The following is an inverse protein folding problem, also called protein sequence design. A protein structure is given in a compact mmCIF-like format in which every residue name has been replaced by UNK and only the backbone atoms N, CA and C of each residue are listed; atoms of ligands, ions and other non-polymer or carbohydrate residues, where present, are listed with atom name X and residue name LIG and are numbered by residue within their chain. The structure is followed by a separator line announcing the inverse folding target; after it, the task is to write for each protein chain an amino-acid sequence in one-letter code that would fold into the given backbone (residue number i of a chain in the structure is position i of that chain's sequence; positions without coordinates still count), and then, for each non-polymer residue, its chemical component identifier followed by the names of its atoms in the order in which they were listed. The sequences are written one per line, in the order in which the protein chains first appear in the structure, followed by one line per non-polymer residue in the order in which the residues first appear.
data_IF_360717444058
#
_entry.id   IF_360717444058
#
_cell.length_a   1.000
_cell.length_b   1.000
_cell.length_c   1.000
_cell.angle_alpha   90.00
_cell.angle_beta   90.00
_cell.angle_gamma   90.00
#
_symmetry.space_group_name_H-M   'P 1'
#
loop_
_entity.id
_entity.type
_entity.pdbx_description
1 polymer ?
#
# COMPACT_ATOMS: atom_id res chain seq x y z
N UNK A 1 15.21 25.54 -15.69
CA UNK A 1 15.20 26.64 -14.03
C UNK A 1 15.48 24.93 -13.52
N UNK A 2 16.50 25.30 -11.92
CA UNK A 2 16.39 24.63 -11.31
C UNK A 2 15.76 24.94 -9.88
N UNK A 3 15.14 24.25 -9.13
CA UNK A 3 14.64 24.29 -7.76
C UNK A 3 15.72 24.04 -6.49
N UNK A 4 15.84 25.69 -5.91
CA UNK A 4 17.30 25.62 -4.87
C UNK A 4 17.11 24.82 -3.71
N UNK A 5 15.55 24.13 -3.43
CA UNK A 5 15.73 23.32 -2.13
C UNK A 5 15.25 21.58 -2.01
N UNK A 6 15.88 21.39 -3.08
CA UNK A 6 15.95 19.84 -3.16
C UNK A 6 15.97 18.89 -2.02
N UNK A 7 16.86 19.25 -1.58
CA UNK A 7 17.93 18.76 0.00
C UNK A 7 16.57 18.58 0.53
N UNK A 8 15.72 19.75 1.06
CA UNK A 8 14.83 19.32 1.65
C UNK A 8 13.43 18.66 1.72
N UNK A 9 13.52 18.79 -0.21
CA UNK A 9 12.51 17.39 -0.25
C UNK A 9 12.93 16.08 -0.02
N UNK A 10 13.98 15.60 -0.21
CA UNK A 10 14.65 14.61 -0.21
C UNK A 10 14.31 13.97 1.10
N UNK A 11 15.20 15.45 2.24
CA UNK A 11 14.94 14.45 3.58
C UNK A 11 13.38 14.54 3.59
N UNK A 12 12.01 15.25 3.31
CA UNK A 12 10.58 14.37 3.33
C UNK A 12 10.52 13.27 3.32
N UNK A 13 10.99 12.83 1.76
CA UNK A 13 11.23 11.87 1.64
C UNK A 13 11.36 10.39 2.03
N UNK A 14 12.78 11.12 1.94
CA UNK A 14 13.21 10.17 3.37
C UNK A 14 12.84 9.48 4.23
N UNK A 15 11.64 10.71 5.43
CA UNK A 15 10.60 10.78 6.31
C UNK A 15 10.05 9.73 6.17
N UNK A 16 9.22 10.14 5.02
CA UNK A 16 7.56 9.10 4.49
C UNK A 16 8.35 7.87 4.50
N UNK A 17 9.23 7.82 3.88
CA UNK A 17 9.86 5.89 3.44
C UNK A 17 10.16 5.90 5.10
N UNK A 18 10.57 6.03 5.80
CA UNK A 18 10.97 5.50 7.22
C UNK A 18 9.55 5.43 8.27
N UNK A 19 8.44 6.24 7.84
CA UNK A 19 7.53 6.19 8.22
C UNK A 19 6.66 5.09 7.74
N UNK A 20 6.79 4.99 6.37
CA UNK A 20 6.02 3.79 5.95
C UNK A 20 6.71 2.32 6.33
N UNK A 21 7.71 2.13 6.59
CA UNK A 21 8.22 1.10 6.59
C UNK A 21 8.43 0.48 8.07
N UNK A 22 8.24 1.63 9.44
CA UNK A 22 8.28 1.07 10.69
C UNK A 22 7.46 0.58 10.47
N UNK A 23 7.35 -1.03 11.17
CA UNK A 23 6.70 -1.63 11.69
C UNK A 23 5.67 -1.32 12.53
N UNK A 24 5.25 -0.41 13.38
CA UNK A 24 4.41 0.50 14.31
C UNK A 24 3.23 0.62 13.40
N UNK A 25 3.72 1.31 12.15
CA UNK A 25 3.07 2.04 11.30
C UNK A 25 2.15 1.05 10.52
N UNK A 26 2.66 -0.48 10.33
CA UNK A 26 1.96 -1.16 9.65
C UNK A 26 0.91 -1.97 10.12
N UNK A 27 -0.24 -1.76 9.04
CA UNK A 27 -1.71 -3.05 10.07
C UNK A 27 -1.60 -4.15 9.13
N UNK A 28 -2.10 -5.48 9.75
CA UNK A 28 -2.77 -6.44 9.11
C UNK A 28 -3.99 -6.41 8.41
N UNK A 29 -3.55 -7.06 7.19
CA UNK A 29 -4.97 -6.91 6.60
C UNK A 29 -5.77 -8.22 6.81
N UNK A 30 -6.94 -8.51 7.14
CA UNK A 30 -7.65 -10.30 7.81
C UNK A 30 -7.89 -10.72 6.22
N UNK A 31 -7.70 -11.92 6.40
CA UNK A 31 -7.88 -12.88 5.21
C UNK A 31 -8.46 -14.41 6.09
N UNK A 32 -9.36 -14.17 6.56
CA UNK A 32 -9.88 -15.64 6.53
C UNK A 32 -10.28 -16.76 5.83
N UNK A 33 -9.44 -18.30 6.19
CA UNK A 33 -9.57 -19.01 5.36
C UNK A 33 -10.61 -19.17 4.66
N UNK A 34 -11.89 -18.54 5.49
CA UNK A 34 -13.35 -19.53 4.88
C UNK A 34 -13.64 -17.89 3.55
N UNK A 35 -13.02 -16.84 4.27
CA UNK A 35 -13.13 -16.35 3.20
C UNK A 35 -12.69 -15.92 1.97
N UNK A 36 -11.50 -16.61 1.66
CA UNK A 36 -10.60 -16.98 0.60
C UNK A 36 -10.69 -18.11 -0.45
N UNK A 37 -11.34 -19.19 -0.08
CA UNK A 37 -11.88 -20.16 -0.84
C UNK A 37 -13.04 -20.22 -0.58
N UNK A 38 -14.28 -20.26 -1.76
CA UNK A 38 -14.06 -18.93 -2.80
C UNK A 38 -13.80 -17.64 -2.11
N UNK A 39 -13.08 -16.77 -3.00
CA UNK A 39 -13.14 -15.46 -2.67
C UNK A 39 -13.83 -14.49 -2.19
N UNK A 40 -14.68 -13.95 -1.00
CA UNK A 40 -15.82 -13.48 -0.95
C UNK A 40 -15.40 -12.03 -0.03
N UNK A 41 -15.23 -11.09 -1.24
CA UNK A 41 -15.43 -9.53 -0.74
C UNK A 41 -15.77 -9.43 0.31
N UNK A 42 -17.19 -9.58 0.52
CA UNK A 42 -18.33 -8.99 1.42
C UNK A 42 -18.12 -9.60 2.86
N UNK A 43 -17.16 -10.51 2.81
CA UNK A 43 -16.80 -11.45 4.30
C UNK A 43 -15.70 -10.23 4.38
N UNK A 44 -14.73 -9.73 3.30
CA UNK A 44 -13.39 -9.36 3.31
C UNK A 44 -13.60 -8.14 3.94
N UNK A 45 -14.45 -7.04 3.22
CA UNK A 45 -14.71 -6.19 3.69
C UNK A 45 -15.28 -5.61 4.75
N UNK A 46 -16.08 -6.80 5.96
CA UNK A 46 -16.41 -6.83 7.18
C UNK A 46 -15.30 -7.36 7.79
N UNK A 47 -14.48 -7.88 7.86
CA UNK A 47 -13.31 -8.11 8.56
C UNK A 47 -12.42 -6.80 8.61
N UNK A 48 -12.44 -6.08 7.79
CA UNK A 48 -11.13 -5.23 7.47
C UNK A 48 -11.99 -3.83 7.91
N UNK A 49 -13.30 -4.10 8.43
CA UNK A 49 -14.06 -2.40 7.99
C UNK A 49 -13.25 -1.75 8.88
N UNK A 50 -12.81 -1.31 9.82
CA UNK A 50 -12.18 -0.72 10.65
C UNK A 50 -10.70 0.21 10.00
N UNK A 51 -10.20 -0.64 9.79
CA UNK A 51 -8.75 -0.37 8.55
C UNK A 51 -8.98 -0.16 7.58
N UNK A 52 -9.97 -0.13 7.00
CA UNK A 52 -10.76 0.38 5.50
C UNK A 52 -11.14 2.02 5.84
N UNK A 53 -11.69 1.72 6.88
CA UNK A 53 -12.59 3.29 7.64
C UNK A 53 -11.41 4.44 7.93
N UNK A 54 -10.53 3.69 8.50
CA UNK A 54 -9.60 4.45 9.27
C UNK A 54 -8.46 5.00 8.47
N UNK A 55 -9.05 4.57 6.77
CA UNK A 55 -8.28 5.23 5.68
C UNK A 55 -8.84 6.66 4.55
N UNK A 56 -10.18 6.22 4.94
CA UNK A 56 -10.77 7.22 4.31
C UNK A 56 -10.86 8.69 4.31
N UNK A 57 -10.40 10.00 4.01
CA UNK A 57 -9.89 11.37 3.92
C UNK A 57 -8.69 11.54 4.61
N UNK A 58 -7.86 10.26 4.56
CA UNK A 58 -6.26 10.17 5.37
C UNK A 58 -5.63 10.14 4.30
N UNK A 59 -5.27 8.93 4.04
CA UNK A 59 -4.15 8.35 3.18
C UNK A 59 -4.18 8.89 2.13
N UNK A 60 -2.81 9.84 1.67
CA UNK A 60 -2.36 10.12 0.13
C UNK A 60 -1.34 9.25 -0.28
N UNK A 61 -0.33 8.61 0.57
CA UNK A 61 1.04 7.88 -0.13
C UNK A 61 0.71 6.64 0.64
N UNK A 62 0.73 5.20 0.49
CA UNK A 62 0.72 4.07 0.88
C UNK A 62 1.49 3.22 0.34
N UNK A 63 1.63 2.29 1.21
CA UNK A 63 2.58 0.91 1.03
C UNK A 63 1.97 -0.45 1.16
N UNK A 64 2.27 -1.21 0.74
CA UNK A 64 1.76 -2.92 0.87
C UNK A 64 3.29 -3.51 0.99
N UNK A 65 2.96 -4.81 1.69
CA UNK A 65 3.74 -6.02 2.53
C UNK A 65 3.76 -7.08 2.25
N UNK A 66 4.56 -7.92 2.35
CA UNK A 66 4.12 -9.11 2.24
C UNK A 66 5.21 -9.85 3.32
N UNK A 67 4.36 -10.59 4.83
CA UNK A 67 5.40 -11.40 5.43
C UNK A 67 5.30 -12.54 5.35
N UNK A 68 5.89 -13.42 4.63
CA UNK A 68 5.81 -14.85 4.53
C UNK A 68 6.37 -15.73 5.92
N UNK A 69 5.94 -16.74 5.96
CA UNK A 69 5.80 -17.47 6.96
C UNK A 69 7.24 -17.40 7.04
N UNK A 70 7.44 -17.56 8.67
CA UNK A 70 9.09 -17.86 8.94
C UNK A 70 10.01 -16.71 9.07
N UNK A 71 9.48 -15.55 8.53
CA UNK A 71 10.40 -14.26 8.45
C UNK A 71 9.66 -13.08 9.59
N UNK A 72 10.26 -12.69 10.09
CA UNK A 72 9.76 -11.47 10.93
C UNK A 72 10.06 -10.23 10.53
N UNK A 73 10.50 -9.82 9.38
CA UNK A 73 10.37 -9.00 8.23
C UNK A 73 9.46 -8.72 7.40
N UNK A 74 8.28 -7.87 7.33
CA UNK A 74 7.86 -7.79 6.11
C UNK A 74 8.63 -7.29 4.80
N UNK A 75 8.29 -7.95 3.42
CA UNK A 75 9.25 -7.54 2.12
C UNK A 75 8.40 -6.69 1.75
N UNK A 76 8.76 -5.03 1.00
CA UNK A 76 8.13 -4.04 0.70
C UNK A 76 7.57 -4.54 -0.72
N UNK A 77 6.30 -4.39 -1.10
CA UNK A 77 5.96 -4.93 -2.62
C UNK A 77 5.75 -3.54 -3.33
N UNK A 78 5.14 -2.97 -3.16
CA UNK A 78 4.43 -1.82 -3.84
C UNK A 78 4.30 -0.38 -2.72
N UNK A 79 4.50 1.06 -3.47
CA UNK A 79 4.09 1.96 -3.08
C UNK A 79 2.80 2.95 -3.89
N UNK A 80 1.93 3.18 -3.48
CA UNK A 80 1.17 3.94 -4.54
C UNK A 80 0.61 5.27 -4.06
N UNK A 81 0.15 6.07 -4.84
CA UNK A 81 -0.17 7.09 -3.75
C UNK A 81 -2.06 6.97 -4.70
N UNK A 82 -2.68 8.05 -3.98
CA UNK A 82 -4.50 7.99 -4.02
C UNK A 82 -4.38 9.50 -3.95
N UNK A 83 -5.42 10.44 -4.12
CA UNK A 83 -6.33 10.97 -3.58
C UNK A 83 -7.08 10.97 -2.52
N UNK A 84 -6.98 11.57 -1.06
CA UNK A 84 -7.67 11.66 0.32
C UNK A 84 -9.24 11.04 -0.11
N UNK A 85 -9.70 11.48 -0.29
CA UNK A 85 -11.19 11.12 -1.21
C UNK A 85 -11.42 10.04 -1.34
N UNK A 86 -10.50 8.81 -2.28
CA UNK A 86 -10.61 8.19 -3.29
C UNK A 86 -9.98 7.13 -2.29
N UNK A 87 -9.38 7.08 -1.40
CA UNK A 87 -7.88 6.19 -0.36
C UNK A 87 -8.62 4.89 -0.04
N UNK A 88 -9.92 5.05 0.64
CA UNK A 88 -10.44 3.32 0.83
C UNK A 88 -11.11 2.66 -0.03
N UNK A 89 -11.75 3.42 -1.58
CA UNK A 89 -11.71 2.75 -2.82
C UNK A 89 -10.39 2.35 -3.50
N UNK A 90 -9.47 2.95 -3.20
CA UNK A 90 -7.91 2.34 -4.02
C UNK A 90 -7.63 1.36 -3.43
N UNK A 91 -7.14 1.55 -2.35
CA UNK A 91 -6.79 0.31 -1.19
C UNK A 91 -7.64 -0.74 -1.79
N UNK A 92 -8.91 -0.99 -1.09
CA UNK A 92 -10.09 -1.73 -1.31
C UNK A 92 -10.13 -2.94 -2.51
N UNK A 93 -9.81 -2.02 -3.66
CA UNK A 93 -9.61 -2.30 -4.87
C UNK A 93 -8.21 -3.23 -5.01
N UNK A 94 -7.07 -2.70 -4.47
CA UNK A 94 -5.55 -3.40 -4.54
C UNK A 94 -6.10 -4.63 -3.62
N UNK A 95 -6.86 -4.47 -2.61
CA UNK A 95 -6.51 -5.92 -1.56
C UNK A 95 -7.38 -6.77 -1.49
N UNK A 96 -9.21 -6.33 -2.12
CA UNK A 96 -10.03 -7.04 -1.73
C UNK A 96 -10.83 -7.27 -3.57
N UNK A 97 -11.25 -6.27 -4.20
CA UNK A 97 -12.31 -6.55 -5.03
C UNK A 97 -11.82 -5.94 -6.61
N UNK A 98 -12.04 -6.53 -7.28
CA UNK A 98 -11.41 -6.59 -8.62
C UNK A 98 -11.85 -4.87 -9.30
N UNK A 99 -10.90 -3.91 -9.91
CA UNK A 99 -11.42 -2.77 -10.53
C UNK A 99 -11.09 -3.46 -11.73
N UNK A 100 -11.97 -3.34 -13.02
CA UNK A 100 -11.61 -3.68 -14.25
C UNK A 100 -10.47 -3.07 -14.83
N UNK A 101 -9.97 -2.28 -14.66
CA UNK A 101 -8.66 -2.16 -15.51
C UNK A 101 -7.47 -1.79 -14.42
N UNK A 102 -7.48 -2.01 -13.00
CA UNK A 102 -6.40 -1.98 -11.88
C UNK A 102 -5.81 -3.38 -11.31
N UNK A 103 -6.50 -4.64 -12.46
CA UNK A 103 -6.15 -6.30 -11.32
C UNK A 103 -5.06 -6.71 -11.09
N UNK A 104 -3.95 -6.56 -11.26
CA UNK A 104 -2.77 -6.73 -11.17
C UNK A 104 -2.20 -6.97 -9.98
N UNK A 105 -2.05 -5.76 -8.72
CA UNK A 105 -2.31 -6.22 -7.48
C UNK A 105 -3.07 -7.03 -6.86
N UNK A 106 -4.36 -6.93 -7.09
CA UNK A 106 -5.14 -7.91 -6.29
C UNK A 106 -5.10 -9.22 -6.68
N UNK A 107 -4.17 -9.63 -7.88
CA UNK A 107 -4.25 -11.07 -8.31
C UNK A 107 -2.91 -11.31 -7.34
N UNK A 108 -1.74 -10.75 -7.11
CA UNK A 108 -0.88 -10.69 -6.75
C UNK A 108 -0.46 -11.01 -5.05
N UNK A 109 -1.71 -9.98 -4.90
CA UNK A 109 -2.20 -10.25 -3.38
C UNK A 109 -3.08 -11.67 -3.16
N UNK A 110 -4.28 -11.94 -3.95
CA UNK A 110 -4.86 -13.16 -3.94
C UNK A 110 -3.32 -14.48 -3.76
N UNK A 111 -2.50 -14.64 -4.89
CA UNK A 111 -1.79 -15.16 -4.92
C UNK A 111 -0.79 -15.80 -3.75
N UNK A 112 0.15 -14.29 -2.88
CA UNK A 112 0.49 -14.83 -1.22
C UNK A 112 -0.37 -15.16 -0.78
N UNK A 113 -1.41 -14.41 -0.69
CA UNK A 113 -2.19 -14.87 0.80
C UNK A 113 -2.99 -16.55 0.45
N UNK A 114 -2.80 -17.04 -1.06
CA UNK A 114 -3.62 -18.08 -1.00
C UNK A 114 -1.86 -19.12 -0.73
N UNK A 115 -0.62 -18.92 -0.46
CA UNK A 115 0.43 -19.18 -0.38
C UNK A 115 0.75 -19.10 1.19
N UNK A 116 -0.18 -18.48 1.25
CA UNK A 116 0.03 -18.74 3.46
C UNK A 116 1.10 -17.36 3.99
N UNK A 117 0.91 -16.65 2.82
CA UNK A 117 1.28 -15.26 3.28
C UNK A 117 0.61 -14.10 3.63
N UNK A 118 1.17 -13.40 4.81
CA UNK A 118 0.15 -12.54 5.26
C UNK A 118 0.64 -11.00 4.53
N UNK A 119 -0.33 -10.01 4.34
CA UNK A 119 -0.57 -9.06 3.83
C UNK A 119 -0.55 -7.75 5.27
N UNK A 120 0.41 -6.70 5.26
CA UNK A 120 0.27 -5.81 5.69
C UNK A 120 0.31 -4.54 4.97
N UNK A 121 -0.16 -3.30 5.25
CA UNK A 121 0.08 -1.67 5.05
C UNK A 121 0.03 -0.95 5.69
N UNK A 122 0.60 0.16 5.30
CA UNK A 122 1.15 1.24 5.93
C UNK A 122 0.79 2.64 4.56
N UNK A 123 0.02 3.69 5.75
CA UNK A 123 -0.24 4.64 4.91
C UNK A 123 -0.26 5.82 5.39
N UNK A 124 0.12 7.08 5.26
CA UNK A 124 0.28 8.61 5.72
C UNK A 124 -0.18 9.52 4.61
N UNK A 125 -0.91 10.50 5.50
CA UNK A 125 -1.41 11.97 4.75
C UNK A 125 -0.26 12.66 4.88
N UNK A 126 0.27 13.19 3.29
CA UNK A 126 0.73 14.07 3.57
C UNK A 126 0.59 15.65 3.10
N UNK A 127 0.68 16.86 2.61
CA UNK A 127 0.32 17.80 2.60
C UNK A 127 1.45 18.99 1.88
N UNK A 128 1.04 19.32 0.80
CA UNK A 128 0.04 19.55 0.31
C UNK A 128 -0.03 18.47 -0.52
N UNK A 129 -1.61 17.92 -1.15
CA UNK A 129 -1.60 16.40 -1.47
C UNK A 129 -0.98 16.64 -2.67
N UNK A 130 -0.81 17.67 -3.50
CA UNK A 130 -0.38 17.53 -4.97
C UNK A 130 1.26 17.25 -4.74
N UNK A 131 1.98 17.14 -3.98
CA UNK A 131 3.30 16.70 -3.56
C UNK A 131 3.48 15.16 -3.46
N UNK A 132 2.38 14.71 -3.73
CA UNK A 132 2.23 13.08 -3.54
C UNK A 132 2.78 12.14 -4.93
N UNK A 133 2.65 13.15 -5.96
CA UNK A 133 3.05 12.70 -7.17
C UNK A 133 4.49 12.31 -6.84
N UNK A 134 5.21 14.05 -7.08
CA UNK A 134 6.56 13.31 -6.33
C UNK A 134 7.04 12.65 -5.69
N UNK A 135 6.28 12.76 -4.77
CA UNK A 135 6.59 11.52 -3.11
C UNK A 135 6.89 10.71 -3.78
N UNK A 136 5.48 10.01 -4.28
CA UNK A 136 5.43 8.57 -4.47
C UNK A 136 7.06 7.69 -5.75
N UNK A 137 7.07 8.97 -7.25
CA UNK A 137 7.90 8.38 -7.68
C UNK A 137 9.40 8.70 -7.14
N UNK A 138 9.87 9.49 -5.96
CA UNK A 138 11.17 8.96 -5.26
C UNK A 138 11.31 7.80 -4.87
N UNK A 139 9.88 7.59 -3.81
CA UNK A 139 10.09 6.57 -2.96
C UNK A 139 10.29 4.83 -3.99
N UNK A 140 9.40 4.93 -5.24
CA UNK A 140 9.65 3.87 -5.89
C UNK A 140 11.15 3.77 -6.53
N UNK A 141 11.78 5.38 -6.71
CA UNK A 141 12.90 5.21 -7.14
C UNK A 141 14.42 4.82 -6.13
N UNK A 142 13.83 5.37 -5.04
CA UNK A 142 14.66 4.97 -3.65
C UNK A 142 14.11 3.47 -3.49
N UNK A 143 13.57 2.39 -3.87
CA UNK A 143 12.94 1.08 -2.95
C UNK A 143 12.49 0.52 -4.58
N UNK A 144 13.69 0.46 -5.63
CA UNK A 144 13.71 -0.30 -6.74
C UNK A 144 13.57 -1.81 -6.93
N UNK A 145 14.14 -2.73 -5.42
CA UNK A 145 13.49 -3.42 -4.93
C UNK A 145 11.78 -4.21 -4.92
N UNK A 146 11.09 -3.04 -4.94
CA UNK A 146 9.76 -3.22 -5.11
C UNK A 146 9.06 -3.94 -5.96
N UNK A 147 9.10 -5.04 -6.30
CA UNK A 147 8.67 -5.89 -7.40
C UNK A 147 7.30 -5.65 -8.39
N UNK A 148 6.46 -4.82 -7.47
CA UNK A 148 4.79 -4.69 -7.76
C UNK A 148 4.92 -3.62 -8.19
N UNK A 149 5.52 -2.62 -8.11
CA UNK A 149 5.54 -1.11 -9.25
C UNK A 149 6.18 -1.31 -10.25
N UNK A 150 6.85 -2.20 -10.68
CA UNK A 150 8.25 -2.33 -12.09
C UNK A 150 6.70 -2.96 -13.11
N UNK A 151 5.70 -3.47 -12.45
CA UNK A 151 4.36 -4.26 -13.80
C UNK A 151 3.96 -2.55 -14.59
N UNK A 152 4.17 -1.77 -14.14
CA UNK A 152 3.46 -0.34 -14.54
C UNK A 152 4.14 0.94 -15.59
N UNK A 153 5.53 0.06 -15.38
CA UNK A 153 6.61 1.05 -16.43
C UNK A 153 6.56 0.63 -17.60
#
# INVERSE_FOLDING_TARGET
MEFMEVATLEKFVSKVDSYLKDSKNQKLVIYPKESISPWNESQLDEKNADLLSSLSGVANIYAIFVLREGSNLPDLKYIGKTTKKLARQRLRNHLITKHDLTGAKLADIKSEVKNGNQIKISFVSIEPESLRNYVEEELINNNRNSSWNRENA
#
